data_IF_833927955360
#
_entry.id   IF_833927955360
#
_cell.length_a   1.000
_cell.length_b   1.000
_cell.length_c   1.000
_cell.angle_alpha   90.00
_cell.angle_beta   90.00
_cell.angle_gamma   90.00
#
_symmetry.space_group_name_H-M   'P 1'
#
loop_
_entity.id
_entity.type
_entity.pdbx_description
1 polymer ?
#
# COMPACT_ATOMS: atom_id res chain seq x y z
N UNK A 1 6.97 -15.75 22.36
CA UNK A 1 8.84 -14.81 22.18
C UNK A 1 9.14 -13.41 22.10
N UNK A 2 9.49 -13.17 23.17
CA UNK A 2 9.64 -11.70 23.41
C UNK A 2 10.42 -11.01 22.34
N UNK A 3 10.30 -10.39 21.06
CA UNK A 3 11.13 -9.51 20.82
C UNK A 3 11.45 -8.03 20.84
N UNK A 4 12.39 -7.40 20.83
CA UNK A 4 13.06 -6.08 20.86
C UNK A 4 13.38 -5.41 20.20
N UNK A 5 12.79 -4.27 19.80
CA UNK A 5 12.72 -3.63 18.41
C UNK A 5 13.68 -2.36 19.21
N UNK A 6 14.66 -2.24 18.78
CA UNK A 6 15.69 -1.03 18.92
C UNK A 6 15.08 0.16 18.28
N UNK A 7 14.77 1.32 19.08
CA UNK A 7 14.30 2.57 18.28
C UNK A 7 15.15 3.34 18.59
N UNK A 8 15.59 4.38 17.70
CA UNK A 8 16.05 5.94 17.97
C UNK A 8 14.82 6.78 18.39
N UNK A 9 14.99 8.06 18.90
CA UNK A 9 14.13 8.72 19.61
C UNK A 9 12.85 9.04 18.38
N UNK A 10 13.42 9.55 16.94
CA UNK A 10 12.18 9.77 16.27
C UNK A 10 11.08 8.40 15.99
N UNK A 11 11.76 7.45 15.85
CA UNK A 11 10.62 6.28 15.71
C UNK A 11 9.91 6.12 17.10
N UNK A 12 10.59 6.26 18.47
CA UNK A 12 9.99 6.00 19.38
C UNK A 12 8.53 6.75 19.34
N UNK A 13 9.32 8.62 18.80
CA UNK A 13 8.26 9.68 19.22
C UNK A 13 6.79 9.35 18.27
N UNK A 14 7.36 8.38 17.11
CA UNK A 14 6.37 8.47 16.02
C UNK A 14 5.64 6.96 16.54
N UNK A 15 6.13 6.36 17.37
CA UNK A 15 5.47 4.88 17.81
C UNK A 15 4.30 5.07 18.79
N UNK A 16 4.73 5.87 19.60
CA UNK A 16 4.21 6.79 20.95
C UNK A 16 2.72 7.60 19.71
N UNK A 17 3.17 8.69 18.99
CA UNK A 17 1.89 8.96 18.35
C UNK A 17 1.19 8.23 17.82
N UNK A 18 1.18 6.74 17.24
CA UNK A 18 0.70 6.26 15.97
C UNK A 18 -0.23 5.34 16.93
N UNK A 19 0.34 5.10 18.74
CA UNK A 19 -0.43 4.42 19.68
C UNK A 19 -1.63 5.09 20.28
N UNK A 20 -1.28 6.01 20.12
CA UNK A 20 -2.38 6.99 20.65
C UNK A 20 -3.49 7.17 20.08
N UNK A 21 -3.04 7.44 18.53
CA UNK A 21 -4.16 7.63 17.69
C UNK A 21 -4.93 6.49 17.68
N UNK A 22 -4.45 4.72 17.65
CA UNK A 22 -4.80 3.94 17.88
C UNK A 22 -5.94 3.50 18.92
N UNK A 23 -5.37 4.25 20.04
CA UNK A 23 -6.14 3.82 21.52
C UNK A 23 -5.31 2.29 21.80
N UNK A 24 -4.15 1.92 21.07
CA UNK A 24 -3.66 1.07 21.76
C UNK A 24 -2.17 1.15 22.55
N UNK A 25 -1.19 -0.16 22.67
CA UNK A 25 -0.20 -0.20 23.07
C UNK A 25 0.96 0.28 22.31
N UNK A 26 2.21 0.68 22.21
CA UNK A 26 3.33 0.40 21.35
C UNK A 26 3.42 -0.77 20.26
N UNK A 27 3.46 -1.84 20.75
CA UNK A 27 3.35 -3.01 20.65
C UNK A 27 3.00 -3.45 19.64
N UNK A 28 1.27 -3.51 19.99
CA UNK A 28 0.15 -3.34 19.18
C UNK A 28 -0.08 -2.92 17.95
N UNK A 29 0.60 -1.52 18.07
CA UNK A 29 0.65 -0.19 16.98
C UNK A 29 1.76 -0.84 15.99
N UNK A 30 3.10 -1.50 16.18
CA UNK A 30 3.96 -1.52 15.57
C UNK A 30 3.37 -2.84 15.28
N UNK A 31 2.91 -3.91 15.65
CA UNK A 31 2.28 -5.15 14.66
C UNK A 31 1.25 -4.71 13.64
N UNK A 32 0.31 -3.90 14.17
CA UNK A 32 -0.53 -3.57 13.14
C UNK A 32 0.19 -2.55 11.78
N UNK A 33 1.00 -1.40 12.42
CA UNK A 33 1.62 -0.69 11.06
C UNK A 33 2.63 -1.79 9.93
N UNK A 34 3.43 -2.89 10.53
CA UNK A 34 3.99 -4.06 9.72
C UNK A 34 2.60 -4.86 9.17
N UNK A 35 2.17 -5.08 9.26
CA UNK A 35 0.82 -5.76 8.91
C UNK A 35 0.26 -4.72 7.88
N UNK A 36 -0.03 -3.38 8.47
CA UNK A 36 -0.75 -2.67 7.02
C UNK A 36 0.10 -1.99 6.18
N UNK A 37 1.44 -1.96 6.28
CA UNK A 37 2.45 -1.60 5.22
C UNK A 37 2.80 -2.92 4.18
N UNK A 38 2.88 -4.47 4.96
CA UNK A 38 3.03 -5.44 4.01
C UNK A 38 2.07 -5.78 3.12
N UNK A 39 0.36 -5.40 3.44
CA UNK A 39 -0.97 -5.58 3.28
C UNK A 39 -1.05 -4.71 1.74
N UNK A 40 -0.37 -3.26 1.83
CA UNK A 40 -0.65 -2.26 1.42
C UNK A 40 0.49 -2.62 0.09
N UNK A 41 1.82 -2.82 0.21
CA UNK A 41 2.68 -3.30 -0.60
C UNK A 41 2.45 -4.60 -1.72
N UNK A 42 1.72 -5.26 -0.85
CA UNK A 42 0.91 -6.70 -1.70
C UNK A 42 0.33 -6.06 -3.04
N UNK A 43 -1.06 -5.23 -2.08
CA UNK A 43 -1.82 -4.61 -3.13
C UNK A 43 -1.28 -3.26 -4.40
N UNK A 44 -0.41 -2.80 -3.83
CA UNK A 44 -0.03 -2.36 -4.98
C UNK A 44 0.75 -2.85 -5.97
N UNK A 45 1.78 -3.62 -5.35
CA UNK A 45 1.90 -4.71 -6.79
C UNK A 45 1.00 -5.19 -7.36
N UNK A 46 -0.17 -6.04 -6.72
CA UNK A 46 -0.89 -6.10 -7.36
C UNK A 46 -1.73 -5.34 -8.70
N UNK A 47 -1.99 -4.22 -8.16
CA UNK A 47 -2.69 -3.39 -9.15
C UNK A 47 -1.68 -2.44 -10.31
N UNK A 48 -0.13 -2.80 -9.85
CA UNK A 48 0.67 -2.55 -10.96
C UNK A 48 0.97 -2.99 -11.95
N UNK A 49 0.42 -4.55 -11.34
CA UNK A 49 0.65 -6.22 -12.21
C UNK A 49 -0.76 -5.99 -13.41
N UNK A 50 -1.99 -5.33 -12.55
CA UNK A 50 -3.20 -5.72 -13.69
C UNK A 50 -3.39 -4.52 -14.50
N UNK A 51 -2.47 -3.32 -13.99
CA UNK A 51 -2.27 -2.27 -15.19
C UNK A 51 -1.53 -2.55 -16.08
N UNK A 52 -0.39 -3.00 -15.57
CA UNK A 52 0.64 -3.72 -17.41
C UNK A 52 -0.13 -4.12 -18.09
N UNK A 53 -0.89 -5.29 -17.30
CA UNK A 53 -1.47 -6.74 -18.24
C UNK A 53 -2.72 -5.87 -19.52
N UNK A 54 -3.26 -5.28 -18.58
CA UNK A 54 -4.71 -4.76 -19.36
C UNK A 54 -4.67 -3.27 -19.99
N UNK A 55 -3.91 -1.99 -19.42
CA UNK A 55 -3.87 -1.08 -20.13
C UNK A 55 -3.39 -1.09 -21.14
N UNK A 56 -2.89 -1.75 -21.52
CA UNK A 56 -2.45 -1.30 -23.47
C UNK A 56 -3.51 -2.14 -24.09
N UNK A 57 -3.94 -3.40 -23.56
CA UNK A 57 -5.44 -3.88 -24.51
C UNK A 57 -6.52 -3.31 -24.65
N UNK A 58 -6.88 -2.56 -23.63
CA UNK A 58 -8.23 -1.60 -23.65
C UNK A 58 -7.36 -0.23 -23.84
N UNK A 59 -6.32 0.38 -24.61
CA UNK A 59 -5.98 1.58 -25.13
C UNK A 59 -5.74 0.69 -26.58
N UNK A 60 -5.54 -0.11 -26.87
CA UNK A 60 -5.74 -0.46 -28.29
C UNK A 60 -6.83 -0.85 -28.69
N UNK A 61 -7.91 -0.93 -27.98
CA UNK A 61 -9.25 -1.22 -28.33
C UNK A 61 -9.66 0.16 -28.39
N UNK A 62 -9.71 1.18 -27.44
CA UNK A 62 -10.50 2.62 -27.56
C UNK A 62 -9.74 3.12 -28.26
N UNK A 63 -8.58 2.98 -29.38
CA UNK A 63 -8.01 3.75 -30.29
C UNK A 63 -8.79 2.79 -31.94
N UNK A 64 -9.08 1.49 -31.70
CA UNK A 64 -10.11 0.88 -32.69
C UNK A 64 -11.31 1.10 -32.86
N UNK A 65 -11.79 1.66 -31.64
CA UNK A 65 -12.90 2.25 -31.51
C UNK A 65 -13.30 3.65 -31.85
N UNK A 66 -12.04 4.51 -31.39
CA UNK A 66 -12.68 6.30 -32.67
C UNK A 66 -11.54 6.26 -33.94
N UNK A 67 -11.28 5.31 -33.82
CA UNK A 67 -11.14 5.09 -35.74
C UNK A 67 -12.14 4.55 -36.40
N UNK A 68 -12.88 4.29 -35.72
CA UNK A 68 -14.48 3.80 -36.72
C UNK A 68 -15.13 4.69 -36.48
N UNK A 69 -15.48 6.01 -35.55
CA UNK A 69 -16.11 6.81 -35.38
C UNK A 69 -16.18 7.76 -36.21
N UNK A 70 -14.78 7.98 -35.95
CA UNK A 70 -14.47 9.41 -37.53
C UNK A 70 -15.08 9.14 -38.31
N UNK A 71 -15.94 10.31 -38.62
CA UNK A 71 -16.86 10.50 -40.10
C UNK A 71 -15.94 10.58 -41.41
#
# INVERSE_FOLDING_TARGET
MAMTLRLSEDEDRALTLLAQTQGTSKQEAAKRAILAQASRQLFDAHVAELARTHIPEVRAMRTRLRSVQKP
#
